data_IF_949333606886
#
_entry.id   IF_949333606886
#
_cell.length_a   1.000
_cell.length_b   1.000
_cell.length_c   1.000
_cell.angle_alpha   90.00
_cell.angle_beta   90.00
_cell.angle_gamma   90.00
#
_symmetry.space_group_name_H-M   'P 1'
#
loop_
_entity.id
_entity.type
_entity.pdbx_description
1 polymer ?
#
# COMPACT_ATOMS: atom_id res chain seq x y z
N UNK A 1 47.90 25.42 17.49
CA UNK A 1 48.11 26.71 16.90
C UNK A 1 48.10 25.92 15.15
N UNK A 2 46.87 25.77 14.55
CA UNK A 2 47.24 26.27 13.46
C UNK A 2 45.39 27.97 13.34
N UNK A 3 45.33 28.68 12.91
CA UNK A 3 44.66 29.65 12.46
C UNK A 3 44.20 29.33 11.18
N UNK A 4 42.74 29.30 11.69
CA UNK A 4 41.96 29.28 9.86
C UNK A 4 41.22 30.58 10.05
N UNK A 5 41.79 32.08 9.44
CA UNK A 5 40.46 32.75 8.78
C UNK A 5 39.52 32.52 8.15
N UNK A 6 38.35 32.58 8.84
CA UNK A 6 37.16 32.37 7.75
C UNK A 6 36.63 33.58 7.80
N UNK A 7 36.37 34.26 6.83
CA UNK A 7 35.97 35.67 6.19
C UNK A 7 34.53 35.52 6.10
N UNK A 8 34.06 36.81 7.04
CA UNK A 8 32.96 36.96 6.75
C UNK A 8 32.58 37.62 5.63
N UNK A 9 30.80 37.53 4.93
CA UNK A 9 30.50 38.05 4.18
C UNK A 9 29.20 38.42 4.05
N UNK A 10 29.06 39.58 4.74
CA UNK A 10 27.68 40.39 5.23
C UNK A 10 27.01 41.08 3.65
N UNK A 11 26.42 42.00 3.49
CA UNK A 11 25.67 42.38 2.44
C UNK A 11 24.51 41.43 1.54
N UNK A 12 22.84 42.22 1.54
CA UNK A 12 21.99 42.17 1.09
C UNK A 12 20.65 42.56 1.13
N UNK A 13 20.82 43.95 1.27
CA UNK A 13 19.82 44.91 2.00
C UNK A 13 18.88 44.94 1.02
N UNK A 14 17.65 45.10 1.33
CA UNK A 14 16.53 46.22 0.99
C UNK A 14 15.68 45.74 -0.73
N UNK A 15 14.21 45.24 -0.20
CA UNK A 15 13.51 45.67 -1.14
C UNK A 15 11.93 46.31 -0.33
N UNK A 16 11.83 47.08 -0.68
CA UNK A 16 11.08 48.07 0.12
C UNK A 16 9.14 47.89 -0.73
N UNK A 17 8.09 47.87 -0.12
CA UNK A 17 7.21 49.23 -0.36
C UNK A 17 6.31 48.83 -1.91
N UNK A 18 5.73 48.76 -2.16
CA UNK A 18 4.61 48.73 -3.02
C UNK A 18 3.27 48.96 -2.53
N UNK A 19 2.83 50.18 -2.07
CA UNK A 19 1.26 50.69 -2.41
C UNK A 19 0.21 49.68 -2.63
N UNK A 20 -0.74 49.96 -2.13
CA UNK A 20 -2.38 50.89 -2.39
C UNK A 20 -3.23 50.51 -3.05
N UNK A 21 -4.45 50.21 -3.22
CA UNK A 21 -5.65 50.59 -3.25
C UNK A 21 -6.20 49.31 -4.54
N UNK A 22 -7.13 48.63 -3.96
CA UNK A 22 -8.42 49.38 -4.67
C UNK A 22 -9.90 48.44 -3.56
N UNK A 23 -10.34 49.52 -3.22
CA UNK A 23 -11.67 49.47 -3.05
C UNK A 23 -13.10 49.47 -3.97
N UNK A 24 -13.87 49.00 -4.38
CA UNK A 24 -15.06 48.56 -5.09
C UNK A 24 -15.82 47.44 -4.02
N UNK A 25 -16.90 47.32 -3.60
CA UNK A 25 -17.85 48.17 -3.82
C UNK A 25 -19.44 46.95 -4.11
N UNK A 26 -20.18 46.68 -3.03
CA UNK A 26 -21.26 45.95 -3.31
C UNK A 26 -21.90 45.91 -4.69
N UNK A 27 -21.84 44.93 -5.79
CA UNK A 27 -23.50 44.87 -6.48
C UNK A 27 -24.41 44.62 -5.53
N UNK A 28 -25.62 45.92 -5.41
CA UNK A 28 -27.00 45.50 -4.89
C UNK A 28 -27.73 45.40 -6.09
N UNK A 29 -28.89 44.80 -5.59
CA UNK A 29 -30.18 45.03 -5.88
C UNK A 29 -31.02 43.88 -7.62
N UNK A 30 -31.24 43.11 -7.08
CA UNK A 30 -32.95 42.39 -7.38
C UNK A 30 -32.90 41.77 -8.61
N UNK A 31 -33.49 40.61 -8.89
CA UNK A 31 -34.75 40.34 -9.21
C UNK A 31 -35.61 39.29 -8.62
N UNK A 32 -36.62 39.83 -8.27
CA UNK A 32 -37.88 39.50 -8.06
C UNK A 32 -38.17 38.04 -9.09
N UNK A 33 -38.56 36.54 -8.50
CA UNK A 33 -39.38 35.91 -9.44
C UNK A 33 -40.02 35.17 -7.88
N UNK A 34 -41.25 35.79 -7.77
CA UNK A 34 -42.41 35.30 -6.81
C UNK A 34 -43.10 34.25 -8.35
N UNK A 35 -42.87 32.61 -7.00
CA UNK A 35 -43.34 31.52 -7.68
C UNK A 35 -42.90 30.35 -6.97
N UNK A 36 -43.93 29.75 -6.38
CA UNK A 36 -44.40 28.70 -5.69
C UNK A 36 -42.97 27.48 -5.05
N UNK A 37 -42.98 28.22 -3.73
CA UNK A 37 -42.35 26.59 -2.76
C UNK A 37 -42.74 26.72 -1.42
N UNK A 38 -44.03 27.04 -1.19
CA UNK A 38 -43.93 27.15 0.21
C UNK A 38 -44.35 25.42 0.64
N UNK A 39 -43.87 25.00 1.06
CA UNK A 39 -43.35 23.33 1.78
C UNK A 39 -42.00 23.13 2.28
N UNK A 40 -41.03 23.95 2.18
CA UNK A 40 -39.91 23.42 2.63
C UNK A 40 -38.70 24.23 3.61
N UNK A 41 -39.23 24.95 4.27
CA UNK A 41 -39.25 25.36 5.59
C UNK A 41 -39.56 24.83 7.12
N UNK A 42 -39.44 23.42 6.72
CA UNK A 42 -39.25 22.77 8.43
C UNK A 42 -38.65 21.68 8.73
N UNK A 43 -37.89 21.43 7.66
CA UNK A 43 -36.77 20.50 7.67
C UNK A 43 -35.12 20.87 7.84
N UNK A 44 -34.95 22.24 7.56
CA UNK A 44 -33.39 22.23 8.18
C UNK A 44 -32.80 23.17 9.22
N UNK A 45 -34.23 23.33 10.02
CA UNK A 45 -33.70 22.96 11.78
C UNK A 45 -33.64 22.27 12.52
N UNK A 46 -34.13 21.37 12.10
CA UNK A 46 -33.49 19.59 12.39
C UNK A 46 -32.34 18.87 12.19
N UNK A 47 -31.32 19.29 11.10
CA UNK A 47 -29.95 19.09 10.77
C UNK A 47 -28.79 20.13 11.13
N UNK A 48 -29.25 21.37 11.34
CA UNK A 48 -28.35 22.39 11.88
C UNK A 48 -28.32 21.85 13.62
N UNK A 49 -29.30 21.14 14.56
CA UNK A 49 -29.22 20.93 16.17
C UNK A 49 -28.37 19.45 15.84
N UNK A 50 -28.35 18.88 15.00
CA UNK A 50 -27.42 17.46 15.31
C UNK A 50 -25.99 17.69 14.94
N UNK A 51 -25.43 19.26 14.51
CA UNK A 51 -24.04 19.05 14.48
C UNK A 51 -23.33 19.88 15.63
N UNK A 52 -24.47 20.59 16.24
CA UNK A 52 -24.35 20.92 17.54
C UNK A 52 -24.13 20.50 18.96
N UNK A 53 -24.62 19.09 18.36
CA UNK A 53 -24.65 18.12 19.38
C UNK A 53 -23.69 16.48 19.36
N UNK A 54 -22.65 17.19 18.15
CA UNK A 54 -21.16 16.41 18.20
C UNK A 54 -20.81 16.71 19.40
N UNK A 55 -20.67 16.48 21.00
CA UNK A 55 -19.87 16.16 21.65
C UNK A 55 -18.42 15.87 20.98
N UNK A 56 -18.10 16.86 20.87
CA UNK A 56 -16.55 16.40 20.72
C UNK A 56 -16.11 15.18 22.16
N UNK A 57 -16.18 14.27 21.73
CA UNK A 57 -15.41 13.37 22.69
C UNK A 57 -14.09 13.47 23.10
N UNK A 58 -13.69 14.23 23.56
CA UNK A 58 -12.24 13.80 24.00
C UNK A 58 -12.35 13.00 24.54
N UNK A 59 -11.48 12.08 23.87
CA UNK A 59 -11.16 10.87 24.24
C UNK A 59 -9.94 12.05 25.23
N UNK A 60 -10.07 11.75 26.59
CA UNK A 60 -9.47 11.82 27.22
C UNK A 60 -8.18 10.60 27.86
N UNK A 61 -7.26 10.97 26.68
CA UNK A 61 -6.59 9.72 26.48
C UNK A 61 -5.41 9.68 27.47
N UNK A 62 -6.01 8.93 28.49
CA UNK A 62 -5.73 8.31 29.68
C UNK A 62 -4.52 7.69 29.52
N UNK A 63 -3.57 8.99 28.86
CA UNK A 63 -1.67 9.20 28.97
C UNK A 63 -1.51 9.17 30.29
N UNK A 64 -2.63 9.55 31.51
CA UNK A 64 -2.03 9.45 32.82
C UNK A 64 -1.07 7.91 33.36
N UNK A 65 0.25 8.25 33.18
CA UNK A 65 1.13 6.99 33.58
C UNK A 65 0.54 6.16 34.32
N UNK A 66 0.61 5.06 33.81
CA UNK A 66 -0.41 4.11 34.54
C UNK A 66 0.83 3.60 35.73
N UNK A 67 0.90 3.47 36.88
CA UNK A 67 2.21 3.30 37.85
C UNK A 67 2.02 2.03 38.12
N UNK A 68 0.85 1.17 37.78
CA UNK A 68 0.62 -0.40 37.85
C UNK A 68 1.38 -1.08 37.32
N UNK A 69 1.04 -0.79 35.41
CA UNK A 69 1.82 -1.41 34.32
C UNK A 69 3.64 -0.72 34.10
N UNK A 70 3.98 0.12 34.43
CA UNK A 70 5.46 0.38 35.19
C UNK A 70 6.08 -0.54 36.27
N UNK A 71 5.29 -1.02 36.87
CA UNK A 71 5.44 -2.15 37.99
C UNK A 71 6.02 -3.47 37.54
N UNK A 72 6.92 -3.71 36.18
CA UNK A 72 7.88 -4.66 36.47
C UNK A 72 8.05 -5.09 37.45
N UNK A 73 7.93 -6.35 38.21
CA UNK A 73 8.20 -6.74 39.42
C UNK A 73 10.06 -7.18 39.23
N UNK A 74 10.32 -5.86 40.26
CA UNK A 74 11.81 -5.63 39.92
C UNK A 74 12.29 -7.18 40.79
N UNK A 75 12.90 -7.64 40.53
CA UNK A 75 13.82 -8.38 41.15
C UNK A 75 14.64 -8.22 41.77
N UNK A 76 14.56 -7.81 43.41
CA UNK A 76 15.55 -6.61 43.92
C UNK A 76 16.94 -7.35 43.96
N UNK A 77 18.03 -6.68 43.23
CA UNK A 77 19.32 -7.14 43.15
C UNK A 77 20.07 -7.31 41.74
N UNK A 78 18.87 -6.80 40.92
CA UNK A 78 19.25 -7.39 39.00
C UNK A 78 19.79 -6.11 38.83
N UNK A 79 20.87 -5.60 38.20
CA UNK A 79 21.28 -4.11 37.34
C UNK A 79 20.85 -4.44 36.21
N UNK A 80 20.42 -3.27 36.04
CA UNK A 80 19.25 -3.10 34.48
C UNK A 80 20.47 -2.46 33.90
N UNK A 81 20.58 -3.53 32.47
CA UNK A 81 21.88 -3.35 31.56
C UNK A 81 21.26 -1.95 30.72
N UNK A 82 21.34 -0.81 31.33
CA UNK A 82 21.37 0.05 30.38
C UNK A 82 21.95 0.22 29.04
N UNK A 83 22.08 -0.17 28.60
CA UNK A 83 23.08 -0.47 27.05
C UNK A 83 21.93 -0.88 26.39
N UNK A 84 21.26 -2.09 26.70
CA UNK A 84 19.95 -2.37 26.03
C UNK A 84 18.96 -1.95 25.71
N UNK A 85 18.68 -1.12 26.91
CA UNK A 85 17.36 -0.01 27.20
C UNK A 85 17.42 0.79 25.97
N UNK A 86 18.93 1.47 26.00
CA UNK A 86 19.40 2.57 25.09
C UNK A 86 19.55 2.08 23.73
N UNK A 87 19.38 0.75 23.85
CA UNK A 87 18.94 0.33 21.85
C UNK A 87 17.92 0.39 21.78
N UNK A 88 17.09 -0.05 22.47
CA UNK A 88 15.47 -0.63 22.17
C UNK A 88 15.20 0.60 21.97
N UNK A 89 15.16 1.62 23.07
CA UNK A 89 15.18 3.15 22.54
C UNK A 89 15.15 4.01 21.16
N UNK A 90 16.67 3.37 21.02
CA UNK A 90 17.06 4.37 19.45
C UNK A 90 16.49 2.94 18.63
N UNK A 91 16.31 1.99 18.31
CA UNK A 91 15.23 1.46 17.51
C UNK A 91 13.81 1.85 17.01
N UNK A 92 12.88 2.03 18.50
CA UNK A 92 12.03 2.62 18.47
C UNK A 92 12.04 4.38 17.52
N UNK A 93 12.68 4.59 17.75
CA UNK A 93 12.90 6.11 17.58
C UNK A 93 13.42 6.18 16.13
N UNK A 94 13.93 5.09 15.74
CA UNK A 94 14.16 4.70 14.27
C UNK A 94 13.37 4.23 13.24
N UNK A 95 12.49 3.50 14.19
CA UNK A 95 10.46 3.41 13.33
C UNK A 95 9.86 4.30 13.52
N UNK A 96 9.81 5.21 14.44
CA UNK A 96 9.03 6.56 13.89
C UNK A 96 9.60 7.58 13.41
N UNK A 97 10.60 7.25 13.21
CA UNK A 97 11.53 8.76 12.04
C UNK A 97 10.90 8.11 10.73
N UNK A 98 11.33 6.75 10.30
CA UNK A 98 10.54 6.37 9.44
C UNK A 98 8.84 6.17 9.20
N UNK A 99 8.62 6.58 9.87
CA UNK A 99 6.83 6.55 10.11
C UNK A 99 6.52 8.13 9.62
N UNK A 100 7.33 9.06 9.95
CA UNK A 100 7.14 10.38 9.81
C UNK A 100 7.59 11.04 8.20
N UNK A 101 8.42 9.99 7.60
CA UNK A 101 9.27 9.68 6.10
C UNK A 101 7.51 9.31 5.30
N UNK A 102 7.08 8.56 5.37
CA UNK A 102 6.01 7.76 4.82
C UNK A 102 4.95 8.98 4.52
N UNK A 103 4.30 7.91 3.26
CA UNK A 103 3.37 9.03 2.59
C UNK A 103 2.03 8.99 3.24
N UNK A 104 0.71 9.64 3.16
CA UNK A 104 -0.24 9.43 3.98
C UNK A 104 -0.86 8.24 3.52
N UNK A 105 -1.01 7.79 2.56
CA UNK A 105 -1.64 6.42 1.49
C UNK A 105 -0.53 5.07 2.18
N UNK A 106 0.82 5.07 2.78
CA UNK A 106 1.21 4.32 3.30
C UNK A 106 0.96 4.12 4.90
N UNK A 107 0.46 5.45 5.69
CA UNK A 107 0.21 5.46 6.67
C UNK A 107 -0.76 4.93 6.88
N UNK A 108 -2.15 5.06 6.27
CA UNK A 108 -3.43 4.80 6.10
C UNK A 108 -3.13 2.66 5.98
N UNK A 109 -2.32 2.29 5.30
CA UNK A 109 -2.24 0.73 5.55
C UNK A 109 -1.66 -0.25 6.52
N UNK A 110 -0.79 1.01 7.49
CA UNK A 110 -0.37 0.70 8.73
C UNK A 110 -0.92 0.93 9.97
N UNK A 111 -2.37 1.80 9.89
CA UNK A 111 -3.39 2.24 10.70
C UNK A 111 -3.88 1.30 11.50
N UNK A 112 -4.11 0.35 11.30
CA UNK A 112 -4.36 -1.03 11.91
C UNK A 112 -3.26 -1.26 13.20
N UNK A 113 -2.77 -1.24 12.98
CA UNK A 113 -0.97 -1.46 13.83
C UNK A 113 -0.59 -0.75 14.84
N UNK A 114 -1.72 0.50 14.37
CA UNK A 114 -0.78 1.57 15.20
C UNK A 114 -1.75 2.06 16.13
N UNK A 115 -1.55 2.38 17.32
CA UNK A 115 -2.47 2.70 18.66
C UNK A 115 -3.46 4.10 18.34
N UNK A 116 -4.53 4.35 19.24
CA UNK A 116 -5.10 5.23 18.00
C UNK A 116 -4.71 6.53 18.89
N UNK A 117 -4.68 7.28 18.48
CA UNK A 117 -4.33 9.04 18.00
C UNK A 117 -2.63 8.86 17.23
N UNK A 118 -2.21 7.92 17.48
CA UNK A 118 -0.74 7.79 17.42
C UNK A 118 -0.97 8.30 16.10
N UNK A 119 -1.34 8.08 14.50
CA UNK A 119 -1.58 8.30 13.32
C UNK A 119 -1.75 10.39 13.14
N UNK A 120 -1.94 10.53 13.96
CA UNK A 120 -2.21 12.25 14.24
C UNK A 120 -1.03 12.63 14.63
N UNK A 121 -0.84 11.82 15.80
CA UNK A 121 0.69 12.45 16.36
C UNK A 121 1.88 12.07 15.17
N UNK A 122 2.16 10.83 15.04
CA UNK A 122 2.82 11.41 13.24
C UNK A 122 2.07 12.22 12.16
N UNK A 123 1.49 12.40 11.66
CA UNK A 123 0.87 13.27 10.89
C UNK A 123 1.46 14.72 11.06
N UNK A 124 1.23 15.31 12.98
CA UNK A 124 1.80 16.74 13.01
C UNK A 124 3.49 16.43 12.77
N UNK A 125 3.99 15.63 13.67
CA UNK A 125 5.24 15.33 13.23
C UNK A 125 6.13 15.19 11.87
N UNK A 126 5.48 15.18 10.72
CA UNK A 126 6.00 15.06 9.50
C UNK A 126 5.39 15.98 9.06
N UNK A 127 4.58 16.75 9.27
CA UNK A 127 4.49 18.27 8.54
C UNK A 127 5.35 19.07 9.28
N UNK A 128 5.87 19.25 10.77
CA UNK A 128 6.96 19.68 10.65
C UNK A 128 8.47 19.62 10.22
N UNK A 129 9.37 20.88 10.07
CA UNK A 129 10.88 21.07 9.41
C UNK A 129 11.51 19.99 10.28
N UNK A 130 12.48 19.20 9.66
CA UNK A 130 13.76 18.01 10.57
C UNK A 130 14.31 18.97 11.38
N UNK A 131 15.24 19.97 11.58
CA UNK A 131 15.74 20.71 12.64
C UNK A 131 14.62 21.02 13.41
N UNK A 132 13.48 21.03 13.69
CA UNK A 132 12.74 21.64 14.86
C UNK A 132 12.82 20.92 16.17
N UNK A 133 12.82 21.59 16.76
CA UNK A 133 12.72 20.89 18.49
C UNK A 133 11.55 20.55 18.47
N UNK A 134 10.32 21.01 18.38
CA UNK A 134 9.15 20.82 18.26
C UNK A 134 8.86 19.39 17.27
N UNK A 135 9.43 18.80 16.51
CA UNK A 135 9.39 17.77 15.81
C UNK A 135 9.84 16.54 16.60
N UNK A 136 11.25 16.88 17.02
CA UNK A 136 11.64 16.46 18.19
C UNK A 136 10.80 15.83 19.39
N UNK A 137 9.97 16.43 19.71
CA UNK A 137 9.27 16.50 20.87
C UNK A 137 8.01 15.51 20.75
N UNK A 138 7.41 15.78 19.50
CA UNK A 138 6.29 14.91 18.89
C UNK A 138 7.06 13.36 18.52
N UNK A 139 7.79 13.65 17.89
CA UNK A 139 8.91 12.10 17.77
C UNK A 139 9.06 11.44 18.94
N UNK A 140 9.54 12.13 20.28
CA UNK A 140 9.10 11.23 21.14
C UNK A 140 8.37 11.13 22.01
N UNK A 141 7.02 12.14 21.95
CA UNK A 141 5.75 11.73 22.55
C UNK A 141 5.34 10.33 21.54
N UNK A 142 5.57 10.10 20.49
CA UNK A 142 4.96 9.06 19.43
C UNK A 142 5.85 7.60 19.65
N UNK A 143 7.03 8.10 20.38
CA UNK A 143 8.17 6.48 20.81
C UNK A 143 7.59 6.04 21.75
N UNK A 144 7.21 7.12 22.77
CA UNK A 144 6.34 6.98 24.02
C UNK A 144 5.21 5.85 24.14
N UNK A 145 4.06 6.58 23.14
CA UNK A 145 2.93 6.14 23.02
C UNK A 145 3.47 4.35 22.43
N UNK A 146 4.11 4.10 21.27
CA UNK A 146 4.70 3.09 20.94
C UNK A 146 5.26 2.06 21.82
N UNK A 147 5.97 2.63 22.31
CA UNK A 147 6.10 1.38 23.95
C UNK A 147 5.44 1.41 24.45
N UNK A 148 4.08 1.50 24.97
CA UNK A 148 3.71 1.48 26.05
C UNK A 148 2.40 0.16 25.51
N UNK A 149 2.24 0.60 24.46
CA UNK A 149 0.69 -0.10 23.42
C UNK A 149 1.10 -1.11 22.78
N UNK A 150 2.07 -1.09 22.03
CA UNK A 150 2.60 -2.49 21.05
C UNK A 150 3.25 -3.60 22.02
N UNK A 151 2.84 -4.55 21.31
CA UNK A 151 3.25 -6.29 21.58
C UNK A 151 4.72 -6.22 20.71
N UNK A 152 6.04 -7.03 21.16
CA UNK A 152 6.99 -7.25 20.37
C UNK A 152 7.26 -7.38 18.89
N UNK A 153 5.85 -8.54 18.68
CA UNK A 153 5.53 -9.27 17.39
C UNK A 153 4.82 -7.53 16.59
N UNK A 154 4.14 -7.29 17.19
CA UNK A 154 3.91 -5.68 16.36
C UNK A 154 4.60 -4.74 15.91
N UNK A 155 5.38 -4.55 16.91
CA UNK A 155 6.65 -3.63 16.46
C UNK A 155 7.49 -4.03 15.42
N UNK A 156 8.15 -5.37 15.70
CA UNK A 156 8.53 -6.04 14.19
C UNK A 156 8.28 -5.82 12.60
N UNK A 157 6.64 -5.82 12.93
CA UNK A 157 5.82 -5.92 11.55
C UNK A 157 5.64 -4.36 11.14
N UNK A 158 6.03 -3.57 12.27
CA UNK A 158 5.81 -2.42 12.03
C UNK A 158 7.32 -1.61 11.26
N UNK A 159 8.60 -2.14 11.84
CA UNK A 159 9.80 -2.23 11.31
C UNK A 159 9.96 -2.46 9.79
N UNK A 160 9.14 -3.72 9.55
CA UNK A 160 8.97 -4.11 7.78
C UNK A 160 8.49 -3.44 7.12
N UNK A 161 7.36 -2.77 7.51
CA UNK A 161 6.22 -2.51 6.83
C UNK A 161 7.18 -0.75 6.54
N UNK A 162 8.18 0.15 7.63
CA UNK A 162 8.68 1.23 7.55
C UNK A 162 9.99 1.17 6.33
N UNK A 163 10.46 -0.52 6.87
CA UNK A 163 11.56 -1.13 5.48
C UNK A 163 10.89 -0.57 4.37
N UNK A 164 9.55 -1.36 4.05
CA UNK A 164 9.31 -1.41 2.74
C UNK A 164 9.20 -0.53 1.86
N UNK A 165 8.67 0.76 2.93
CA UNK A 165 8.44 1.78 2.41
C UNK A 165 9.78 2.87 2.11
N UNK A 166 10.52 2.54 2.48
CA UNK A 166 11.79 3.28 2.55
C UNK A 166 12.52 2.96 1.40
N UNK A 167 12.85 1.84 1.14
CA UNK A 167 13.37 0.90 0.08
C UNK A 167 12.35 1.04 -1.56
N UNK A 168 11.35 0.36 -1.08
CA UNK A 168 10.55 -0.09 -2.50
C UNK A 168 9.34 0.81 -3.04
N UNK A 169 9.41 1.92 -2.05
CA UNK A 169 8.34 3.15 -2.37
C UNK A 169 6.79 2.27 -2.08
N UNK A 170 6.75 0.84 -1.71
CA UNK A 170 5.22 0.30 -1.77
C UNK A 170 4.64 0.94 -0.82
N UNK A 171 3.52 -0.05 -1.06
CA UNK A 171 2.18 -0.21 0.26
C UNK A 171 2.66 -1.67 0.59
N UNK A 172 3.01 -1.33 2.13
CA UNK A 172 2.37 -2.63 3.06
C UNK A 172 1.47 -3.32 2.82
N UNK A 173 1.65 -4.30 2.48
CA UNK A 173 0.81 -5.16 2.62
C UNK A 173 0.93 -6.52 3.93
N UNK A 174 -0.21 -6.33 4.72
CA UNK A 174 0.22 -7.20 5.85
C UNK A 174 -0.03 -8.54 5.79
N UNK A 175 1.18 -9.63 6.07
CA UNK A 175 0.53 -10.57 5.21
C UNK A 175 -0.37 -11.87 6.09
N UNK A 176 -1.19 -11.36 6.99
CA UNK A 176 -1.87 -11.78 8.32
C UNK A 176 -3.12 -11.52 7.65
N UNK A 177 -3.47 -10.30 6.73
CA UNK A 177 -4.68 -9.65 6.63
C UNK A 177 -4.76 -10.11 5.25
N UNK A 178 -3.87 -10.19 4.51
CA UNK A 178 -3.58 -11.03 3.09
C UNK A 178 -4.15 -12.56 2.52
N UNK A 179 -3.36 -12.65 3.61
CA UNK A 179 -3.77 -14.46 4.09
C UNK A 179 -5.32 -15.07 4.61
N UNK A 180 -5.84 -14.49 5.40
CA UNK A 180 -6.73 -13.76 6.05
C UNK A 180 -8.44 -13.91 4.97
N UNK A 181 -7.18 -12.93 4.22
CA UNK A 181 -8.80 -12.51 2.87
C UNK A 181 -8.83 -13.75 1.65
N UNK A 182 -7.45 -14.44 1.65
CA UNK A 182 -7.37 -15.58 0.89
C UNK A 182 -8.15 -16.85 0.95
N UNK A 183 -7.73 -17.14 2.46
CA UNK A 183 -8.54 -17.62 2.91
C UNK A 183 -9.98 -17.44 2.48
N UNK A 184 -10.85 -16.68 3.28
CA UNK A 184 -12.06 -16.13 3.08
C UNK A 184 -12.53 -16.32 1.73
N UNK A 185 -11.89 -15.87 0.60
CA UNK A 185 -12.25 -15.62 -0.97
C UNK A 185 -11.91 -17.37 -1.25
N UNK A 186 -11.32 -18.23 -0.97
CA UNK A 186 -11.47 -19.29 -1.48
C UNK A 186 -12.58 -20.04 -0.42
N UNK A 187 -12.44 -20.26 0.50
CA UNK A 187 -13.86 -21.14 1.47
C UNK A 187 -15.34 -20.64 0.51
N UNK A 188 -15.27 -19.05 0.74
CA UNK A 188 -16.80 -18.49 -0.09
C UNK A 188 -17.02 -19.10 -1.27
N UNK A 189 -15.84 -18.97 -2.20
CA UNK A 189 -16.03 -19.83 -3.58
C UNK A 189 -16.35 -20.82 -3.69
N UNK A 190 -15.61 -22.05 -2.73
CA UNK A 190 -15.87 -23.21 -2.34
C UNK A 190 -17.51 -23.62 -2.08
N UNK A 191 -17.71 -22.88 -1.18
CA UNK A 191 -19.13 -23.03 -0.38
C UNK A 191 -18.92 -23.10 1.07
N UNK A 192 -17.92 -23.26 1.74
CA UNK A 192 -17.51 -23.74 2.88
C UNK A 192 -18.43 -23.29 4.00
N UNK A 193 -19.27 -23.93 4.52
CA UNK A 193 -20.21 -23.79 5.47
C UNK A 193 -19.42 -22.95 6.84
N UNK A 194 -18.42 -23.61 7.64
CA UNK A 194 -17.51 -22.96 8.19
C UNK A 194 -16.96 -21.49 8.01
N UNK A 195 -16.65 -21.13 6.67
CA UNK A 195 -16.16 -19.82 6.24
C UNK A 195 -17.50 -18.63 6.10
N UNK A 196 -18.55 -19.35 5.61
CA UNK A 196 -19.74 -18.66 5.27
C UNK A 196 -19.97 -18.67 6.87
N UNK A 197 -19.75 -19.09 7.69
CA UNK A 197 -20.90 -19.13 8.95
C UNK A 197 -19.88 -17.87 9.61
N UNK A 198 -18.42 -18.18 9.71
CA UNK A 198 -17.36 -17.45 10.49
C UNK A 198 -17.90 -15.84 9.44
N UNK A 199 -17.93 -15.42 8.19
CA UNK A 199 -17.67 -14.15 7.31
C UNK A 199 -19.11 -13.69 7.54
N UNK A 200 -20.06 -13.87 7.52
CA UNK A 200 -21.70 -13.51 7.78
C UNK A 200 -22.04 -13.38 9.18
N UNK A 201 -21.53 -14.19 10.05
CA UNK A 201 -21.63 -14.14 11.84
C UNK A 201 -21.02 -13.16 12.29
N UNK A 202 -20.30 -12.03 11.29
CA UNK A 202 -19.60 -10.63 12.00
C UNK A 202 -20.81 -9.71 11.86
N UNK A 203 -20.92 -8.63 12.79
CA UNK A 203 -22.07 -7.78 13.02
C UNK A 203 -21.68 -7.34 11.84
N UNK A 204 -23.41 -6.49 11.33
CA UNK A 204 -23.08 -5.81 10.44
C UNK A 204 -23.03 -4.12 10.69
N UNK A 205 -22.31 -3.47 11.13
CA UNK A 205 -21.21 -2.34 11.87
C UNK A 205 -19.80 -2.75 11.09
N UNK A 206 -19.45 -3.80 11.02
CA UNK A 206 -18.09 -4.78 10.57
C UNK A 206 -18.28 -4.71 9.40
N UNK A 207 -19.10 -5.81 8.98
CA UNK A 207 -18.93 -6.06 7.60
C UNK A 207 -19.79 -5.14 6.84
N UNK A 208 -18.84 -5.55 5.25
CA UNK A 208 -19.98 -4.77 4.07
C UNK A 208 -21.17 -5.46 3.95
N UNK A 209 -21.88 -5.17 3.16
CA UNK A 209 -23.68 -5.21 2.76
C UNK A 209 -23.33 -6.32 2.46
N UNK A 210 -23.74 -7.51 3.35
CA UNK A 210 -24.33 -9.10 3.50
C UNK A 210 -24.57 -9.60 1.98
N UNK A 211 -26.00 -8.65 1.03
CA UNK A 211 -26.23 -8.74 0.01
C UNK A 211 -25.43 -8.63 -1.10
N UNK A 212 -24.58 -7.73 -0.53
CA UNK A 212 -23.69 -7.28 -1.72
C UNK A 212 -22.53 -8.03 -2.08
N UNK A 213 -21.80 -8.98 -1.36
CA UNK A 213 -21.07 -9.81 -1.01
C UNK A 213 -21.91 -11.29 -1.48
N UNK A 214 -22.64 -11.67 -1.01
CA UNK A 214 -23.90 -12.75 -1.65
C UNK A 214 -23.51 -12.78 -3.29
N UNK A 215 -24.22 -11.43 -3.52
CA UNK A 215 -24.35 -11.30 -4.64
C UNK A 215 -23.00 -11.26 -5.79
N UNK A 216 -22.13 -10.92 -5.16
CA UNK A 216 -20.48 -10.90 -5.65
C UNK A 216 -19.93 -12.51 -5.63
N UNK A 217 -19.79 -12.93 -5.03
CA UNK A 217 -19.49 -14.78 -4.85
C UNK A 217 -20.13 -15.18 -5.70
N UNK A 218 -21.84 -15.13 -6.03
CA UNK A 218 -22.56 -15.67 -6.80
C UNK A 218 -22.10 -15.23 -8.55
N UNK A 219 -21.73 -14.12 -9.01
CA UNK A 219 -20.79 -13.96 -9.84
C UNK A 219 -19.87 -13.97 -10.16
N UNK A 220 -18.84 -14.57 -9.50
CA UNK A 220 -17.59 -14.74 -9.29
C UNK A 220 -17.66 -16.11 -9.67
N UNK A 221 -18.18 -17.32 -8.93
CA UNK A 221 -18.76 -18.33 -9.30
C UNK A 221 -19.24 -18.45 -10.63
N UNK A 222 -20.48 -17.78 -11.30
CA UNK A 222 -20.22 -17.69 -12.90
C UNK A 222 -19.55 -17.67 -13.73
N UNK A 223 -18.65 -16.88 -13.11
CA UNK A 223 -17.38 -15.93 -14.31
C UNK A 223 -16.63 -17.44 -14.43
N UNK A 224 -16.55 -17.93 -13.34
CA UNK A 224 -15.30 -18.88 -13.02
C UNK A 224 -15.78 -20.51 -13.98
N UNK A 225 -16.83 -20.84 -13.82
CA UNK A 225 -17.64 -21.72 -14.87
C UNK A 225 -17.51 -21.63 -16.02
N UNK A 226 -17.94 -20.63 -16.43
CA UNK A 226 -18.02 -20.06 -17.43
C UNK A 226 -16.46 -19.99 -18.39
N UNK A 227 -15.61 -19.83 -17.67
CA UNK A 227 -14.22 -20.03 -17.86
C UNK A 227 -13.47 -21.03 -18.04
N UNK A 228 -13.91 -22.32 -16.90
CA UNK A 228 -13.67 -23.48 -17.25
C UNK A 228 -14.14 -24.11 -18.22
N UNK A 229 -15.80 -23.46 -18.93
CA UNK A 229 -16.67 -24.23 -20.27
C UNK A 229 -15.67 -23.42 -21.28
N UNK A 230 -14.98 -22.54 -21.06
CA UNK A 230 -14.54 -21.55 -22.37
C UNK A 230 -13.16 -22.68 -22.71
N UNK A 231 -12.51 -22.66 -21.71
CA UNK A 231 -11.08 -23.34 -21.30
C UNK A 231 -11.27 -24.99 -22.06
N UNK A 232 -12.58 -25.62 -21.95
CA UNK A 232 -12.91 -27.06 -21.98
C UNK A 232 -13.46 -26.84 -23.31
N UNK A 233 -13.78 -26.27 -23.98
CA UNK A 233 -14.33 -26.05 -25.71
C UNK A 233 -13.46 -25.75 -26.18
N UNK A 234 -12.07 -24.84 -25.93
CA UNK A 234 -10.87 -24.93 -26.46
C UNK A 234 -9.94 -25.75 -26.57
N UNK A 235 -9.81 -26.88 -25.52
CA UNK A 235 -9.12 -27.62 -25.63
C UNK A 235 -9.71 -29.47 -26.18
N UNK A 236 -11.27 -29.00 -26.67
CA UNK A 236 -12.18 -29.65 -27.61
C UNK A 236 -11.69 -29.10 -29.39
N UNK A 237 -11.49 -27.96 -29.39
CA UNK A 237 -11.46 -27.24 -30.94
C UNK A 237 -10.23 -27.12 -31.00
N UNK A 238 -9.11 -27.44 -30.10
CA UNK A 238 -7.77 -27.40 -31.18
C UNK A 238 -7.73 -28.97 -31.08
N UNK A 239 -8.22 -29.77 -32.42
CA UNK A 239 -7.94 -30.83 -33.01
C UNK A 239 -6.75 -30.82 -33.79
N UNK A 240 -5.74 -31.34 -33.12
CA UNK A 240 -4.75 -31.93 -33.80
C UNK A 240 -4.00 -31.54 -35.28
N UNK A 241 -3.78 -30.18 -34.94
CA UNK A 241 -2.96 -29.67 -35.95
C UNK A 241 -1.38 -29.88 -36.00
N UNK A 242 -0.85 -30.94 -34.77
CA UNK A 242 0.92 -31.26 -35.05
C UNK A 242 0.44 -33.13 -35.65
N UNK A 243 -0.82 -33.16 -36.60
CA UNK A 243 -0.46 -34.43 -36.59
C UNK A 243 -0.85 -34.03 -38.87
N UNK A 244 -0.12 -33.24 -38.66
CA UNK A 244 0.01 -33.52 -40.22
C UNK A 244 1.49 -32.72 -40.89
N UNK A 245 2.29 -33.80 -41.28
CA UNK A 245 3.52 -33.71 -42.39
C UNK A 245 4.73 -33.67 -41.81
N UNK A 246 5.04 -34.48 -41.31
CA UNK A 246 7.09 -34.90 -41.83
C UNK A 246 6.55 -36.45 -42.04
N UNK A 247 5.86 -37.08 -43.08
CA UNK A 247 6.90 -38.29 -43.93
C UNK A 247 7.67 -37.51 -44.79
N UNK A 248 8.82 -37.85 -45.57
CA UNK A 248 9.84 -37.85 -46.62
C UNK A 248 10.62 -36.70 -46.84
N UNK A 249 11.27 -36.95 -46.02
CA UNK A 249 13.02 -36.37 -47.00
C UNK A 249 14.45 -36.47 -46.50
N UNK A 250 14.84 -37.55 -46.31
CA UNK A 250 16.17 -38.23 -45.94
C UNK A 250 16.96 -37.13 -46.16
N UNK A 251 18.29 -36.44 -45.32
CA UNK A 251 19.08 -36.11 -45.05
C UNK A 251 20.23 -36.12 -43.77
N UNK A 252 21.07 -36.88 -43.85
CA UNK A 252 21.15 -37.60 -42.40
C UNK A 252 22.97 -36.64 -41.94
N UNK A 253 23.57 -36.72 -41.18
CA UNK A 253 24.94 -36.87 -40.86
C UNK A 253 24.86 -36.86 -38.66
N UNK A 254 25.19 -38.18 -38.34
CA UNK A 254 26.19 -38.60 -37.70
C UNK A 254 27.17 -37.62 -36.91
N UNK A 255 27.10 -37.94 -35.62
CA UNK A 255 28.39 -37.26 -34.68
C UNK A 255 27.75 -36.03 -33.79
N UNK A 256 28.29 -37.02 -32.28
CA UNK A 256 28.67 -37.70 -31.58
C UNK A 256 29.73 -36.54 -31.11
N UNK A 257 30.15 -36.31 -29.67
CA UNK A 257 30.77 -35.11 -28.76
C UNK A 257 30.39 -34.62 -28.24
N UNK A 258 30.52 -35.36 -27.17
CA UNK A 258 31.40 -35.11 -25.54
C UNK A 258 32.88 -34.39 -26.11
N UNK A 259 33.11 -33.16 -25.81
CA UNK A 259 34.42 -33.05 -24.88
C UNK A 259 34.33 -31.77 -24.28
N UNK A 260 34.89 -31.17 -22.94
CA UNK A 260 35.57 -30.17 -22.66
C UNK A 260 36.99 -29.53 -23.59
N UNK A 261 37.88 -28.54 -22.58
CA UNK A 261 39.12 -28.07 -23.01
C UNK A 261 38.82 -27.10 -24.60
N UNK A 262 39.44 -25.59 -24.15
CA UNK A 262 40.46 -24.67 -23.68
C UNK A 262 41.44 -24.69 -25.51
N UNK A 263 41.48 -23.23 -25.40
CA UNK A 263 42.30 -22.40 -26.03
C UNK A 263 43.01 -23.13 -27.85
N UNK A 264 42.66 -22.27 -28.27
CA UNK A 264 43.50 -22.43 -29.74
C UNK A 264 43.05 -21.77 -30.95
N UNK A 265 44.04 -20.21 -31.19
CA UNK A 265 42.80 -19.49 -31.90
C UNK A 265 42.90 -20.09 -33.37
N UNK A 266 41.85 -19.40 -34.55
CA UNK A 266 42.05 -19.72 -35.44
C UNK A 266 41.10 -17.51 -36.08
N UNK A 267 41.80 -17.16 -36.76
CA UNK A 267 41.61 -15.42 -36.58
C UNK A 267 40.60 -15.35 -37.48
N UNK A 268 40.56 -16.50 -38.65
CA UNK A 268 39.85 -16.13 -40.10
C UNK A 268 38.57 -16.40 -40.08
N UNK A 269 37.97 -17.01 -38.83
CA UNK A 269 36.21 -17.63 -38.96
C UNK A 269 35.91 -16.26 -38.50
N UNK A 270 36.01 -15.52 -37.71
CA UNK A 270 35.26 -14.12 -36.75
C UNK A 270 35.11 -13.17 -37.71
N UNK A 271 35.47 -13.35 -38.91
CA UNK A 271 34.85 -11.92 -39.85
C UNK A 271 33.91 -12.50 -40.27
N UNK A 272 33.42 -13.70 -40.99
CA UNK A 272 31.91 -13.72 -41.18
C UNK A 272 30.92 -13.97 -40.53
N UNK A 273 31.10 -14.45 -38.58
CA UNK A 273 30.31 -14.10 -38.04
C UNK A 273 29.90 -12.55 -37.27
N UNK A 274 30.79 -12.14 -37.54
CA UNK A 274 30.68 -10.36 -37.57
C UNK A 274 29.90 -9.68 -38.34
N UNK A 275 30.35 -10.40 -39.72
CA UNK A 275 29.40 -9.75 -40.83
C UNK A 275 27.95 -10.42 -40.78
N UNK A 276 27.74 -11.78 -40.16
CA UNK A 276 26.17 -12.19 -39.95
C UNK A 276 25.50 -11.39 -38.93
N UNK A 277 26.39 -11.08 -37.78
CA UNK A 277 25.93 -10.74 -36.86
C UNK A 277 25.33 -8.81 -37.16
N UNK A 278 26.58 -8.31 -38.16
CA UNK A 278 26.37 -7.04 -38.38
C UNK A 278 24.92 -6.69 -39.72
N UNK A 279 24.85 -7.61 -40.39
CA UNK A 279 23.83 -7.90 -40.85
C UNK A 279 22.23 -8.36 -40.52
N UNK A 280 22.53 -8.91 -39.26
CA UNK A 280 21.14 -9.20 -38.20
C UNK A 280 20.91 -8.07 -37.49
N UNK A 281 21.67 -7.01 -36.98
CA UNK A 281 21.64 -5.84 -36.59
C UNK A 281 21.20 -4.87 -37.26
N UNK A 282 21.72 -4.92 -38.59
CA UNK A 282 20.94 -3.87 -39.65
C UNK A 282 19.60 -4.42 -40.05
N UNK A 283 19.19 -5.21 -40.07
CA UNK A 283 17.78 -5.59 -40.30
C UNK A 283 16.70 -5.50 -38.89
N UNK A 284 17.45 -5.03 -37.91
CA UNK A 284 16.92 -4.92 -37.01
C UNK A 284 16.95 -3.19 -36.49
N UNK A 285 17.62 -2.04 -36.83
CA UNK A 285 18.16 -0.97 -37.25
C UNK A 285 17.63 -0.63 -38.19
N UNK A 286 16.27 0.01 -38.54
CA UNK A 286 16.07 0.65 -39.69
C UNK A 286 14.38 1.57 -39.66
N UNK A 287 14.25 2.24 -38.52
CA UNK A 287 13.29 3.06 -38.66
C UNK A 287 12.95 3.62 -37.34
N UNK A 288 12.67 4.79 -36.86
CA UNK A 288 12.12 6.16 -37.67
C UNK A 288 11.27 6.87 -36.70
N UNK A 289 11.76 8.18 -36.38
CA UNK A 289 11.08 8.62 -35.24
C UNK A 289 9.41 8.76 -35.07
N UNK A 290 8.91 9.15 -33.94
CA UNK A 290 7.30 9.70 -34.02
C UNK A 290 6.58 8.74 -33.14
N UNK A 291 6.72 9.54 -31.89
CA UNK A 291 5.59 9.10 -30.56
C UNK A 291 5.14 7.77 -30.42
N UNK A 292 5.91 7.03 -29.85
CA UNK A 292 5.59 5.62 -29.71
C UNK A 292 3.92 5.31 -28.80
N UNK A 293 2.83 5.69 -29.28
CA UNK A 293 1.87 4.84 -29.58
C UNK A 293 2.40 3.57 -29.80
N UNK A 294 2.34 2.56 -28.35
CA UNK A 294 3.55 1.79 -28.51
C UNK A 294 1.96 0.59 -28.92
N UNK A 295 2.13 0.00 -30.20
CA UNK A 295 1.68 -1.44 -30.60
C UNK A 295 1.18 -2.34 -29.41
N UNK A 296 0.09 -1.68 -29.08
CA UNK A 296 -0.73 -2.14 -27.81
C UNK A 296 -0.40 -3.73 -28.08
N UNK A 297 0.09 -4.40 -27.83
CA UNK A 297 0.22 -6.12 -28.03
C UNK A 297 -1.19 -6.24 -27.76
N UNK A 298 -2.14 -6.95 -28.44
CA UNK A 298 -3.21 -7.12 -28.40
C UNK A 298 -4.01 -8.17 -27.05
N UNK A 299 -3.53 -7.86 -25.64
CA UNK A 299 -3.46 -7.79 -24.54
C UNK A 299 -4.22 -9.16 -24.86
N UNK A 300 -4.82 -10.69 -24.82
CA UNK A 300 -5.84 -10.95 -24.84
C UNK A 300 -6.75 -10.88 -23.77
N UNK A 301 -7.74 -10.20 -23.93
CA UNK A 301 -8.62 -9.65 -22.53
C UNK A 301 -8.94 -10.54 -21.53
N UNK A 302 -8.15 -9.79 -20.66
CA UNK A 302 -8.14 -10.69 -18.99
C UNK A 302 -9.77 -11.44 -18.72
N UNK A 303 -9.24 -12.45 -18.25
CA UNK A 303 -10.70 -12.95 -17.99
C UNK A 303 -11.66 -12.46 -16.93
N UNK A 304 -12.81 -12.44 -17.20
CA UNK A 304 -13.75 -11.06 -15.77
C UNK A 304 -13.25 -11.84 -14.53
N UNK A 305 -13.20 -12.86 -14.19
CA UNK A 305 -13.32 -13.49 -13.19
C UNK A 305 -12.09 -12.94 -11.99
N UNK A 306 -10.66 -12.15 -12.78
CA UNK A 306 -9.88 -11.13 -12.35
C UNK A 306 -10.36 -10.21 -11.34
N UNK A 307 -11.16 -9.09 -12.35
CA UNK A 307 -12.00 -8.27 -12.29
C UNK A 307 -12.93 -8.38 -11.03
N UNK A 308 -13.86 -9.26 -10.45
CA UNK A 308 -14.83 -9.88 -9.80
C UNK A 308 -13.55 -10.24 -8.44
N UNK A 309 -12.73 -11.30 -8.33
CA UNK A 309 -12.01 -11.58 -7.56
C UNK A 309 -10.99 -10.39 -6.68
N UNK A 310 -10.69 -9.19 -7.56
CA UNK A 310 -10.07 -8.07 -6.88
C UNK A 310 -10.97 -7.44 -5.95
N UNK A 311 -12.57 -7.23 -6.89
CA UNK A 311 -13.84 -6.42 -6.02
C UNK A 311 -13.91 -7.14 -4.61
N UNK A 312 -13.87 -8.21 -4.58
CA UNK A 312 -14.14 -9.46 -3.53
C UNK A 312 -13.32 -9.34 -2.05
N UNK A 313 -11.96 -8.91 -2.70
CA UNK A 313 -10.86 -8.99 -2.02
C UNK A 313 -10.80 -7.55 -1.38
N UNK A 314 -11.35 -6.86 -1.91
CA UNK A 314 -11.96 -5.23 -2.00
C UNK A 314 -12.76 -4.96 -0.81
N UNK A 315 -13.74 -6.20 -0.76
CA UNK A 315 -14.93 -5.59 0.12
C UNK A 315 -14.61 -6.58 1.41
N UNK A 316 -13.58 -8.11 1.69
CA UNK A 316 -13.37 -8.66 2.81
C UNK A 316 -12.19 -7.88 3.03
N UNK A 317 -11.70 -7.15 2.70
CA UNK A 317 -10.25 -6.78 3.48
C UNK A 317 -10.42 -5.89 4.64
N UNK A 318 -11.58 -4.83 4.52
CA UNK A 318 -11.80 -4.27 5.70
C UNK A 318 -12.39 -4.78 7.01
N UNK A 319 -13.25 -6.38 6.91
CA UNK A 319 -13.27 -7.20 7.84
C UNK A 319 -12.24 -7.83 8.13
N UNK A 320 -11.55 -8.52 7.17
CA UNK A 320 -10.11 -9.02 7.91
C UNK A 320 -9.66 -8.02 8.69
N UNK A 321 -8.83 -6.86 8.45
CA UNK A 321 -8.22 -5.97 9.19
C UNK A 321 -9.04 -5.48 10.67
N UNK A 322 -10.46 -5.44 11.18
CA UNK A 322 -10.68 -5.62 12.22
C UNK A 322 -10.65 -6.73 13.18
N UNK A 323 -11.12 -8.48 12.18
CA UNK A 323 -11.01 -9.55 12.92
C UNK A 323 -9.23 -9.49 13.69
N UNK A 324 -8.29 -9.29 12.89
CA UNK A 324 -6.93 -9.35 12.96
C UNK A 324 -6.35 -8.23 14.38
N UNK A 325 -6.84 -7.22 14.05
CA UNK A 325 -6.95 -5.84 15.35
C UNK A 325 -7.77 -6.67 16.65
N UNK A 326 -8.86 -7.22 16.48
CA UNK A 326 -9.69 -8.26 17.50
C UNK A 326 -8.74 -9.36 18.38
N UNK A 327 -8.61 -10.14 17.18
CA UNK A 327 -7.30 -11.14 17.65
C UNK A 327 -6.12 -10.96 18.68
N UNK A 328 -5.62 -9.56 18.26
CA UNK A 328 -4.71 -9.18 18.40
C UNK A 328 -4.63 -8.59 20.33
N UNK A 329 -5.85 -7.85 20.28
CA UNK A 329 -6.44 -7.43 21.59
C UNK A 329 -7.24 -8.47 22.97
N UNK A 330 -7.67 -9.60 22.24
CA UNK A 330 -8.46 -10.60 22.89
C UNK A 330 -7.07 -11.79 23.75
N UNK A 331 -5.88 -11.55 23.15
CA UNK A 331 -4.63 -12.89 23.79
C UNK A 331 -4.27 -12.19 24.54
N UNK A 332 -4.64 -11.37 25.76
CA UNK A 332 -4.07 -11.19 26.73
C UNK A 332 -4.89 -11.21 27.63
#
# INVERSE_FOLDING_TARGET
MPLFCRMLNPHGLMSAAHCLRSSAGPPSCSNRVAGQARNFIRLTSLRQARIARQRVQVVVVDALYNFADAAEVRTPGQRRNRGLLKKEAREIMDVVRGLTSMTPKQLAAVSHLLPPGTVEAVGIAAKLPRSNQGRKRQEGLVAKMLRGQLTEQQMEKLEDAVKVATEHQGIFDDGDVSGLVEVWREGLLQGEEAVVAEVYGYPLAWAPDHQQLRLLVRQCQQALEEEREQEAARMLAEPSSSSSEVLEAGRGVRGGGDSSSESGGDEEEEEDLAAVLALAAARSGGGGGGGGRGRRRLRAPEPRSRGLLRSLGKLLRPLALRVVQEGAAGGV
#
